data_IF_206727772392
#
_entry.id   IF_206727772392
#
_cell.length_a   1.000
_cell.length_b   1.000
_cell.length_c   1.000
_cell.angle_alpha   90.00
_cell.angle_beta   90.00
_cell.angle_gamma   90.00
#
_symmetry.space_group_name_H-M   'P 1'
#
loop_
_entity.id
_entity.type
_entity.pdbx_description
1 polymer ?
#
# COMPACT_ATOMS: atom_id res chain seq x y z
N UNK A 1 7.78 -9.45 -17.55
CA UNK A 1 7.83 -7.75 -16.71
C UNK A 1 7.80 -7.23 -18.02
N UNK A 2 6.70 -5.94 -17.96
CA UNK A 2 6.84 -4.97 -18.73
C UNK A 2 6.77 -3.30 -18.03
N UNK A 3 7.11 -1.93 -18.62
CA UNK A 3 7.01 -1.11 -18.51
C UNK A 3 5.91 -0.57 -18.70
N UNK A 4 4.65 0.16 -17.92
CA UNK A 4 3.79 1.35 -18.20
C UNK A 4 4.43 2.71 -18.11
N UNK A 5 4.19 3.99 -18.74
CA UNK A 5 4.41 4.82 -18.40
C UNK A 5 3.40 6.38 -17.91
N UNK A 6 4.14 6.43 -16.50
CA UNK A 6 3.13 7.38 -15.82
C UNK A 6 2.92 8.81 -16.22
N UNK A 7 1.72 9.89 -15.72
CA UNK A 7 1.88 11.07 -16.38
C UNK A 7 3.26 12.03 -16.48
N UNK A 8 3.71 11.80 -15.29
CA UNK A 8 5.02 12.70 -15.28
C UNK A 8 6.49 11.82 -15.92
N UNK A 9 6.13 10.75 -17.13
CA UNK A 9 7.16 10.09 -17.65
C UNK A 9 7.62 9.13 -16.58
N UNK A 10 7.76 8.87 -15.77
CA UNK A 10 8.30 7.77 -14.46
C UNK A 10 7.87 6.81 -15.30
N UNK A 11 8.95 5.85 -15.53
CA UNK A 11 9.02 3.99 -15.95
C UNK A 11 8.14 2.99 -14.74
N UNK A 12 6.80 2.71 -14.71
CA UNK A 12 6.74 1.91 -13.70
C UNK A 12 6.72 0.58 -14.33
N UNK A 13 7.26 -0.86 -13.29
CA UNK A 13 8.03 -1.76 -13.83
C UNK A 13 6.40 -2.74 -13.08
N UNK A 14 5.60 -3.22 -14.06
CA UNK A 14 4.68 -4.26 -13.87
C UNK A 14 4.68 -5.87 -14.58
N UNK A 15 4.16 -6.08 -13.91
CA UNK A 15 4.28 -7.66 -14.54
C UNK A 15 2.47 -8.15 -14.17
N UNK A 16 2.24 -9.24 -14.52
CA UNK A 16 0.79 -9.40 -14.68
C UNK A 16 0.56 -11.27 -14.77
N UNK A 17 -0.25 -11.85 -14.09
CA UNK A 17 -0.11 -13.26 -14.50
C UNK A 17 -1.82 -13.95 -14.50
N UNK A 18 -2.09 -14.92 -14.36
CA UNK A 18 -3.57 -15.98 -14.43
C UNK A 18 -4.49 -15.12 -15.68
N UNK A 19 -5.94 -15.13 -15.42
CA UNK A 19 -7.01 -15.17 -16.37
C UNK A 19 -8.12 -14.86 -15.61
N UNK A 20 -8.82 -13.83 -15.90
CA UNK A 20 -10.36 -13.50 -15.49
C UNK A 20 -9.70 -11.72 -15.69
N UNK A 21 -10.87 -11.08 -14.65
CA UNK A 21 -11.01 -10.11 -14.03
C UNK A 21 -9.66 -9.73 -14.12
N UNK A 22 -9.45 -7.68 -14.11
CA UNK A 22 -8.26 -7.42 -13.54
C UNK A 22 -8.61 -7.72 -11.86
N UNK A 23 -6.82 -7.83 -11.41
CA UNK A 23 -7.14 -7.77 -9.92
C UNK A 23 -5.64 -6.53 -9.92
N UNK A 24 -5.45 -5.63 -9.11
CA UNK A 24 -4.20 -5.10 -9.06
C UNK A 24 -3.65 -4.90 -7.52
N UNK A 25 -2.53 -5.43 -7.40
CA UNK A 25 -2.42 -5.25 -5.86
C UNK A 25 -1.01 -4.54 -5.55
N UNK A 26 -1.32 -3.55 -4.62
CA UNK A 26 -0.66 -2.68 -4.11
C UNK A 26 0.09 -2.76 -2.73
N UNK A 27 1.41 -2.72 -2.44
CA UNK A 27 2.14 -3.05 -1.46
C UNK A 27 2.37 -1.93 -0.49
N UNK A 28 2.59 -2.30 0.63
CA UNK A 28 3.23 -0.85 1.88
C UNK A 28 4.24 -0.84 1.94
N UNK A 29 5.21 -0.41 2.78
CA UNK A 29 6.60 0.26 3.23
C UNK A 29 7.52 -1.03 3.18
N UNK A 30 8.81 -1.10 2.58
CA UNK A 30 9.72 -1.66 1.86
C UNK A 30 9.80 -3.25 1.30
N UNK A 31 8.30 -3.07 0.43
CA UNK A 31 8.15 -3.84 -0.24
C UNK A 31 8.06 -3.21 -1.86
N UNK A 32 8.23 -4.47 -2.63
CA UNK A 32 8.08 -4.42 -4.01
C UNK A 32 7.18 -5.54 -5.02
N UNK A 33 6.91 -5.51 -5.83
CA UNK A 33 6.26 -6.61 -6.74
C UNK A 33 6.42 -8.15 -6.41
N UNK A 34 7.97 -8.30 -5.97
CA UNK A 34 7.96 -9.91 -5.48
C UNK A 34 7.40 -10.03 -4.39
N UNK A 35 7.23 -9.05 -3.01
CA UNK A 35 6.60 -9.44 -1.63
C UNK A 35 5.13 -9.82 -2.13
N UNK A 36 4.49 -9.69 -2.75
CA UNK A 36 3.00 -10.43 -3.28
C UNK A 36 2.99 -11.62 -3.92
N UNK A 37 3.82 -12.43 -4.43
CA UNK A 37 3.94 -13.28 -5.02
C UNK A 37 3.54 -14.84 -4.81
N UNK A 38 3.46 -14.99 -3.19
CA UNK A 38 2.35 -16.31 -2.45
C UNK A 38 1.27 -15.38 -2.88
N UNK A 39 0.93 -14.31 -2.60
CA UNK A 39 -0.91 -14.20 -2.74
C UNK A 39 -1.18 -14.07 -4.30
N UNK A 40 -0.29 -13.87 -4.71
CA UNK A 40 -0.58 -13.67 -6.61
C UNK A 40 -0.44 -14.99 -7.39
N UNK A 41 -0.25 -15.90 -6.63
CA UNK A 41 -0.07 -17.36 -7.27
C UNK A 41 -1.27 -17.89 -6.60
N UNK A 42 -2.03 -17.60 -5.67
CA UNK A 42 -3.24 -18.29 -5.09
C UNK A 42 -4.41 -17.27 -5.84
N UNK A 43 -4.50 -16.43 -6.32
CA UNK A 43 -5.30 -15.68 -7.50
C UNK A 43 -5.54 -15.68 -8.49
N UNK A 44 -4.22 -16.34 -9.57
CA UNK A 44 -4.62 -16.54 -10.79
C UNK A 44 -5.25 -17.81 -11.67
N UNK A 45 -6.07 -18.45 -10.72
CA UNK A 45 -7.27 -19.22 -11.26
C UNK A 45 -8.49 -17.59 -11.60
N UNK A 46 -8.92 -17.13 -10.38
CA UNK A 46 -9.76 -15.91 -10.42
C UNK A 46 -9.93 -14.79 -11.17
N UNK A 47 -8.11 -14.57 -11.07
CA UNK A 47 -8.34 -13.19 -11.81
C UNK A 47 -7.02 -12.87 -12.63
N UNK A 48 -6.41 -12.12 -13.46
CA UNK A 48 -4.97 -11.46 -13.86
C UNK A 48 -4.91 -10.83 -13.10
N UNK A 49 -4.03 -11.06 -12.43
CA UNK A 49 -3.63 -10.50 -10.94
C UNK A 49 -1.94 -9.37 -11.94
N UNK A 50 -2.43 -8.38 -11.37
CA UNK A 50 -1.25 -7.23 -11.73
C UNK A 50 -0.45 -6.90 -10.05
N UNK A 51 1.18 -7.20 -10.49
CA UNK A 51 2.02 -6.61 -9.36
C UNK A 51 2.59 -5.50 -9.85
N UNK A 52 3.13 -4.60 -9.44
CA UNK A 52 3.86 -3.11 -9.79
C UNK A 52 5.14 -2.52 -8.82
N UNK A 53 5.90 -2.26 -9.41
CA UNK A 53 6.75 -1.51 -8.12
C UNK A 53 6.31 -0.26 -8.17
N UNK A 54 6.43 0.40 -6.87
CA UNK A 54 5.54 2.02 -6.88
C UNK A 54 6.84 2.22 -6.55
N UNK A 55 6.62 3.61 -7.28
CA UNK A 55 7.92 4.95 -7.99
C UNK A 55 9.37 4.34 -6.75
N UNK A 56 10.47 4.38 -7.06
CA UNK A 56 11.67 4.36 -6.22
C UNK A 56 11.42 2.88 -5.66
N UNK A 57 11.14 2.30 -6.22
CA UNK A 57 11.60 0.69 -5.41
C UNK A 57 11.38 -0.24 -7.05
N UNK A 58 12.28 -1.14 -6.92
CA UNK A 58 12.18 -2.65 -7.67
C UNK A 58 12.71 -2.21 -9.03
N UNK A 59 12.15 -2.46 -10.11
CA UNK A 59 12.40 -1.98 -11.33
C UNK A 59 11.69 -0.94 -11.76
N UNK A 60 11.23 0.25 -10.77
CA UNK A 60 10.65 1.51 -10.99
C UNK A 60 11.29 2.33 -11.06
N UNK A 61 10.98 3.45 -12.26
CA UNK A 61 11.96 4.60 -11.58
C UNK A 61 11.50 5.84 -10.73
N UNK A 62 12.29 6.66 -10.52
CA UNK A 62 11.58 7.71 -9.84
C UNK A 62 11.99 9.42 -10.48
N UNK A 63 11.05 9.88 -9.71
CA UNK A 63 11.22 11.61 -10.52
C UNK A 63 11.74 12.61 -9.10
N UNK A 64 12.63 13.16 -9.36
CA UNK A 64 12.57 14.36 -7.96
C UNK A 64 11.26 14.99 -7.82
N UNK A 65 11.25 15.66 -6.75
CA UNK A 65 9.82 16.23 -6.41
C UNK A 65 8.76 15.62 -6.09
N UNK A 66 8.79 14.48 -5.13
CA UNK A 66 7.81 13.09 -4.67
C UNK A 66 6.41 14.09 -4.48
N UNK A 67 5.03 14.23 -4.82
CA UNK A 67 4.18 14.19 -4.13
C UNK A 67 2.85 13.05 -4.32
N UNK A 68 2.19 13.02 -3.34
CA UNK A 68 0.82 11.70 -3.42
C UNK A 68 0.53 11.93 -5.17
N UNK A 69 0.30 13.16 -5.71
CA UNK A 69 -0.18 12.82 -6.70
C UNK A 69 0.19 12.24 -8.13
N UNK A 70 1.65 11.90 -7.27
CA UNK A 70 2.42 11.28 -8.97
C UNK A 70 2.23 9.56 -8.36
N UNK A 71 2.10 9.25 -7.36
CA UNK A 71 1.72 8.01 -6.84
C UNK A 71 0.37 7.36 -7.55
N UNK A 72 -0.65 8.44 -7.19
CA UNK A 72 -2.04 8.30 -7.84
C UNK A 72 -1.84 8.32 -9.48
N UNK A 73 -1.01 9.09 -10.04
CA UNK A 73 -1.09 8.96 -11.42
C UNK A 73 -0.56 7.37 -12.05
N UNK A 74 0.86 6.97 -10.75
CA UNK A 74 0.99 5.72 -11.47
C UNK A 74 -0.01 4.42 -11.43
N UNK A 75 -0.45 4.38 -10.15
CA UNK A 75 -1.83 3.78 -10.11
C UNK A 75 -2.61 3.70 -11.37
N UNK A 76 -3.25 4.71 -11.18
CA UNK A 76 -3.76 5.48 -12.79
C UNK A 76 -3.68 4.76 -13.68
N UNK A 77 -2.16 4.60 -14.39
CA UNK A 77 -1.86 4.00 -15.28
C UNK A 77 -1.58 2.64 -15.25
N UNK A 78 -1.21 2.30 -13.81
CA UNK A 78 -1.84 0.30 -14.10
C UNK A 78 -3.07 0.07 -14.31
N UNK A 79 -4.08 0.99 -13.93
CA UNK A 79 -5.60 0.62 -13.46
C UNK A 79 -6.03 0.72 -15.68
N UNK A 80 -5.66 2.11 -16.06
CA UNK A 80 -5.80 2.21 -17.57
C UNK A 80 -4.78 1.04 -18.49
N UNK A 81 -4.02 0.50 -17.97
CA UNK A 81 -3.12 -0.60 -18.94
C UNK A 81 -3.87 -1.93 -18.77
N UNK A 82 -4.53 -2.13 -17.81
CA UNK A 82 -5.57 -3.28 -17.58
C UNK A 82 -6.54 -3.27 -19.24
N UNK A 83 -6.75 -2.23 -19.77
CA UNK A 83 -7.74 -2.20 -20.40
C UNK A 83 -9.50 -2.14 -20.24
N UNK A 84 -9.82 -1.77 -18.92
CA UNK A 84 -11.06 -1.40 -18.04
C UNK A 84 -10.84 -1.91 -16.92
N UNK A 85 -12.27 -1.55 -16.09
CA UNK A 85 -12.31 -1.41 -14.71
C UNK A 85 -10.90 -2.43 -13.96
N UNK A 86 -10.69 -2.49 -12.97
CA UNK A 86 -10.05 -3.35 -12.48
C UNK A 86 -10.50 -2.86 -10.87
N UNK A 87 -10.35 -4.62 -10.20
CA UNK A 87 -10.31 -4.72 -8.39
C UNK A 87 -9.28 -4.14 -8.28
N UNK A 88 -9.03 -3.74 -6.72
CA UNK A 88 -7.75 -2.84 -6.46
C UNK A 88 -7.45 -4.02 -4.94
N UNK A 89 -6.55 -4.40 -4.49
CA UNK A 89 -6.29 -4.58 -2.99
C UNK A 89 -4.89 -4.25 -2.96
N UNK A 90 -4.99 -3.02 -1.51
CA UNK A 90 -4.01 -2.16 -1.23
C UNK A 90 -3.77 -3.06 0.17
N UNK A 91 -2.42 -2.87 0.87
CA UNK A 91 -2.13 -3.46 2.18
C UNK A 91 -1.47 -1.76 2.54
N UNK A 92 -1.59 -1.56 3.94
CA UNK A 92 -0.79 -0.76 4.58
C UNK A 92 -0.86 0.64 4.05
N UNK A 93 -0.04 1.17 3.57
CA UNK A 93 0.07 2.50 2.80
C UNK A 93 -0.21 2.39 1.28
N UNK A 94 0.42 1.14 0.92
CA UNK A 94 -0.60 0.64 -0.54
C UNK A 94 -2.00 1.14 -0.28
N UNK A 95 -2.70 0.42 0.49
CA UNK A 95 -4.22 0.93 1.17
C UNK A 95 -4.61 1.82 0.96
N UNK A 96 -4.13 2.94 1.65
CA UNK A 96 -4.19 4.56 1.79
C UNK A 96 -3.78 5.05 0.12
N UNK A 97 -2.60 4.47 -0.58
CA UNK A 97 -2.74 4.91 -2.04
C UNK A 97 -4.00 4.06 -2.70
N UNK A 98 -4.44 3.44 -2.15
CA UNK A 98 -6.02 2.74 -3.40
C UNK A 98 -6.90 3.64 -2.84
N UNK A 99 -7.32 4.06 -1.72
CA UNK A 99 -8.11 4.71 -0.97
C UNK A 99 -7.96 6.29 -2.06
N UNK A 100 -6.96 6.59 -2.14
CA UNK A 100 -6.60 8.16 -2.76
C UNK A 100 -6.94 8.27 -3.95
N UNK A 101 -6.68 7.00 -4.31
CA UNK A 101 -6.54 7.08 -6.04
C UNK A 101 -7.91 7.07 -6.10
N UNK A 102 -9.10 6.05 -5.93
CA UNK A 102 -10.66 5.48 -5.97
C UNK A 102 -11.27 6.59 -5.94
N UNK A 103 -10.79 8.03 -4.74
CA UNK A 103 -11.64 9.11 -4.38
C UNK A 103 -11.47 9.64 -5.90
N UNK A 104 -10.28 9.66 -6.44
CA UNK A 104 -9.80 11.22 -7.76
C UNK A 104 -10.02 10.57 -8.88
N UNK A 105 -10.14 8.87 -9.49
CA UNK A 105 -10.01 8.78 -10.43
C UNK A 105 -11.32 7.65 -10.56
N UNK A 106 -11.81 7.72 -11.31
CA UNK A 106 -12.88 6.38 -12.05
C UNK A 106 -11.98 5.10 -12.59
N UNK A 107 -12.37 3.94 -12.37
CA UNK A 107 -11.23 2.45 -12.85
C UNK A 107 -11.55 1.51 -11.68
N UNK A 108 -11.68 1.68 -10.23
CA UNK A 108 -11.47 1.05 -9.52
C UNK A 108 -12.89 -0.19 -9.94
N UNK A 109 -13.20 -1.05 -9.70
CA UNK A 109 -14.56 -1.70 -9.98
C UNK A 109 -14.64 -2.17 -8.71
N UNK A 110 -13.61 -2.60 -7.72
CA UNK A 110 -14.13 -2.94 -6.26
C UNK A 110 -13.06 -2.60 -5.55
N UNK A 111 -12.54 -2.29 -4.55
CA UNK A 111 -11.48 -1.81 -3.46
C UNK A 111 -11.50 -2.90 -2.27
N UNK A 112 -10.22 -3.62 -1.77
CA UNK A 112 -9.92 -4.20 -0.64
C UNK A 112 -8.89 -3.60 0.04
N UNK A 113 -9.14 -3.17 0.85
CA UNK A 113 -7.83 -2.36 1.50
C UNK A 113 -7.53 -2.94 2.96
N UNK A 114 -6.43 -3.17 3.29
CA UNK A 114 -5.71 -3.74 4.82
C UNK A 114 -5.22 -2.76 5.27
N UNK A 115 -5.48 -2.55 6.75
CA UNK A 115 -4.89 -1.90 7.51
C UNK A 115 -3.97 -0.10 7.15
N UNK A 116 -4.76 0.34 6.50
CA UNK A 116 -4.13 1.74 6.04
C UNK A 116 -3.71 2.45 7.31
N UNK A 117 -2.71 3.54 6.92
CA UNK A 117 -1.58 3.67 8.53
C UNK A 117 -2.59 5.08 9.08
N UNK A 118 -3.86 4.78 9.03
CA UNK A 118 -4.69 6.05 9.44
C UNK A 118 -4.77 6.50 11.07
N UNK A 119 -3.52 6.71 11.55
CA UNK A 119 -3.70 6.23 13.19
C UNK A 119 -3.33 7.98 13.99
N UNK A 120 -4.35 8.20 14.79
CA UNK A 120 -4.50 9.22 15.13
C UNK A 120 -3.14 10.20 15.87
N UNK A 121 -1.99 8.89 16.39
CA UNK A 121 -0.99 9.62 17.17
C UNK A 121 0.69 9.02 15.83
N UNK A 122 -0.23 9.18 14.87
CA UNK A 122 0.64 8.17 13.64
C UNK A 122 2.08 9.20 13.29
N UNK A 123 2.46 8.96 12.28
CA UNK A 123 3.77 9.64 11.96
C UNK A 123 2.70 11.20 11.24
N UNK A 124 3.73 12.36 10.96
CA UNK A 124 3.43 13.46 10.53
C UNK A 124 4.13 14.20 9.19
N UNK A 125 4.14 14.82 8.76
CA UNK A 125 4.26 15.50 7.71
C UNK A 125 6.27 15.65 8.19
N UNK A 126 6.38 16.19 9.17
CA UNK A 126 7.80 16.34 10.10
C UNK A 126 8.52 15.50 10.14
N UNK A 127 7.95 14.61 10.62
CA UNK A 127 8.40 13.23 10.04
C UNK A 127 9.08 12.79 8.66
N UNK A 128 8.03 12.90 7.89
CA UNK A 128 8.16 12.42 6.31
C UNK A 128 9.17 13.29 5.82
N UNK A 129 9.49 15.38 6.22
CA UNK A 129 10.59 15.30 5.67
C UNK A 129 12.14 15.54 6.24
N UNK A 130 11.81 14.99 7.59
CA UNK A 130 12.92 14.02 8.42
C UNK A 130 13.66 12.76 7.58
N UNK A 131 12.78 11.97 7.42
CA UNK A 131 13.49 10.86 6.45
C UNK A 131 13.83 10.74 5.26
N UNK A 132 13.49 12.04 4.26
CA UNK A 132 13.92 12.59 3.25
C UNK A 132 14.98 12.96 3.30
N UNK A 133 15.45 14.08 4.29
CA UNK A 133 16.51 14.28 5.34
C UNK A 133 17.59 13.34 5.02
N UNK A 134 17.64 12.16 5.88
CA UNK A 134 18.23 11.28 6.33
C UNK A 134 18.73 10.79 4.66
N UNK A 135 17.83 10.11 3.65
CA UNK A 135 18.11 9.75 2.83
C UNK A 135 18.50 10.55 1.81
N UNK A 136 18.28 11.83 1.41
CA UNK A 136 19.08 12.29 0.76
C UNK A 136 20.54 12.63 0.97
N UNK A 137 20.87 12.55 2.64
CA UNK A 137 22.38 12.93 3.10
C UNK A 137 23.26 11.61 3.61
N UNK A 138 22.62 10.41 2.86
CA UNK A 138 23.27 9.40 3.31
C UNK A 138 23.27 8.42 4.20
N UNK A 139 22.07 8.36 4.91
CA UNK A 139 22.04 8.22 6.08
C UNK A 139 20.27 6.99 5.95
N UNK A 140 20.76 5.92 5.06
CA UNK A 140 19.59 5.12 4.90
C UNK A 140 19.03 4.36 5.47
N UNK A 141 20.28 3.80 6.58
CA UNK A 141 20.08 3.11 7.67
C UNK A 141 19.23 3.31 8.88
N UNK A 142 19.95 4.97 8.99
CA UNK A 142 18.73 5.68 10.44
C UNK A 142 17.53 5.60 9.69
N UNK A 143 17.10 6.06 8.58
CA UNK A 143 16.00 6.22 8.06
C UNK A 143 15.22 4.93 8.20
N UNK A 144 15.84 3.99 7.95
CA UNK A 144 15.04 2.52 7.69
C UNK A 144 14.66 2.32 9.65
N UNK A 145 15.75 2.51 10.84
CA UNK A 145 15.77 2.54 11.99
C UNK A 145 14.63 3.50 12.12
N UNK A 146 14.76 4.48 12.09
CA UNK A 146 13.45 5.74 12.78
C UNK A 146 12.42 5.13 12.15
N UNK A 147 11.76 4.62 11.02
CA UNK A 147 10.72 4.29 10.42
C UNK A 147 10.27 3.26 11.49
N UNK A 148 11.01 2.52 11.25
CA UNK A 148 10.83 1.07 12.08
C UNK A 148 10.82 1.30 13.81
N UNK A 149 11.32 1.84 14.26
CA UNK A 149 10.96 2.71 15.72
C UNK A 149 9.78 2.80 16.25
N UNK A 150 9.42 3.80 14.60
CA UNK A 150 8.12 4.60 15.11
C UNK A 150 7.11 3.63 14.89
N UNK A 151 6.93 2.48 14.24
CA UNK A 151 5.89 1.41 14.23
C UNK A 151 5.86 0.32 15.40
N UNK A 152 6.76 0.74 16.47
CA UNK A 152 6.87 0.34 17.64
C UNK A 152 7.83 -0.87 17.42
N UNK A 153 8.85 -0.79 16.64
CA UNK A 153 10.09 -2.27 16.35
C UNK A 153 10.52 -1.91 17.93
N UNK A 154 10.67 -2.83 18.54
CA UNK A 154 11.71 -2.88 20.39
C UNK A 154 13.36 -2.46 19.60
N UNK A 155 13.88 -1.89 20.47
CA UNK A 155 15.04 -1.62 20.23
C UNK A 155 16.28 -3.07 20.28
N UNK A 156 16.06 -4.36 20.43
CA UNK A 156 16.86 -5.25 20.39
C UNK A 156 16.69 -5.81 19.09
N UNK A 157 15.06 -5.73 18.49
CA UNK A 157 14.66 -6.34 17.08
C UNK A 157 15.32 -5.41 15.94
N UNK A 158 15.22 -4.36 16.40
CA UNK A 158 16.08 -2.96 15.69
C UNK A 158 17.49 -3.89 15.19
N UNK A 159 18.04 -3.97 16.18
CA UNK A 159 19.77 -4.39 16.44
C UNK A 159 19.60 -5.75 15.40
N UNK A 160 18.82 -6.65 15.55
CA UNK A 160 18.75 -8.29 15.25
C UNK A 160 18.51 -7.44 13.84
N UNK A 161 17.99 -7.28 13.08
CA UNK A 161 16.98 -6.53 12.17
C UNK A 161 18.53 -6.08 10.84
N UNK A 162 19.19 -5.19 11.91
CA UNK A 162 20.35 -4.80 11.21
C UNK A 162 21.39 -5.50 10.85
N UNK A 163 21.86 -6.50 11.78
CA UNK A 163 22.77 -7.65 11.64
C UNK A 163 22.15 -8.75 10.08
N UNK A 164 21.55 -9.00 10.08
CA UNK A 164 20.39 -9.68 8.71
C UNK A 164 20.46 -9.06 7.44
N UNK A 165 20.18 -10.07 6.04
CA UNK A 165 20.33 -9.99 5.04
C UNK A 165 19.58 -8.94 4.45
N UNK A 166 18.46 -8.71 5.00
CA UNK A 166 17.29 -8.26 4.54
C UNK A 166 17.13 -6.55 4.81
N UNK A 167 18.27 -6.24 6.08
CA UNK A 167 18.39 -4.89 6.69
C UNK A 167 19.19 -3.80 4.80
N UNK A 168 20.18 -4.46 4.16
CA UNK A 168 20.21 -3.69 2.73
C UNK A 168 19.03 -3.22 1.87
N UNK A 169 18.12 -4.39 1.94
CA UNK A 169 16.84 -4.25 1.28
C UNK A 169 15.96 -3.55 1.70
N UNK A 170 15.74 -3.31 3.20
CA UNK A 170 15.30 -2.21 3.93
C UNK A 170 16.28 -0.39 3.65
N UNK A 171 17.08 -0.90 3.67
CA UNK A 171 18.19 0.47 3.04
C UNK A 171 18.11 1.42 1.31
N UNK A 172 17.78 0.22 0.99
CA UNK A 172 17.71 0.50 -0.67
C UNK A 172 16.10 1.13 -0.89
N UNK A 173 15.09 1.02 -0.03
CA UNK A 173 13.82 1.58 -0.48
C UNK A 173 13.53 2.73 0.86
N UNK A 174 14.70 3.44 1.72
CA UNK A 174 14.89 4.41 2.78
C UNK A 174 14.31 5.65 1.64
N UNK A 175 14.48 5.80 1.04
CA UNK A 175 13.92 7.14 0.22
C UNK A 175 12.44 6.94 -0.07
N UNK A 176 11.74 5.72 -0.15
CA UNK A 176 10.14 6.00 -0.08
C UNK A 176 9.81 5.86 1.44
N UNK A 177 10.37 5.92 2.57
CA UNK A 177 9.91 6.00 3.59
C UNK A 177 8.81 7.33 4.10
N UNK A 178 9.62 8.82 3.28
CA UNK A 178 8.63 9.87 3.60
C UNK A 178 7.53 9.91 2.62
N UNK A 179 7.58 9.13 1.56
CA UNK A 179 5.87 8.80 0.32
C UNK A 179 5.23 7.76 1.47
N UNK A 180 5.57 6.71 2.38
CA UNK A 180 4.73 5.90 3.30
C UNK A 180 4.14 7.20 3.82
N UNK A 181 4.72 7.98 4.79
CA UNK A 181 4.42 8.82 6.02
C UNK A 181 3.56 9.91 5.61
N UNK A 182 3.72 10.52 4.39
CA UNK A 182 2.95 11.37 3.67
C UNK A 182 1.87 10.73 3.43
N UNK A 183 1.06 9.35 3.07
CA UNK A 183 0.01 8.65 2.15
C UNK A 183 -0.57 8.39 3.45
N UNK A 184 0.04 8.12 4.87
CA UNK A 184 -0.91 8.24 6.00
C UNK A 184 -1.54 9.94 6.60
N UNK A 185 -1.61 10.20 6.01
CA UNK A 185 -2.30 11.86 5.72
C UNK A 185 -2.26 12.74 7.42
N UNK A 186 -1.47 12.45 7.93
CA UNK A 186 -1.08 13.26 9.40
C UNK A 186 -2.12 12.22 10.59
N UNK A 187 -2.21 10.91 9.83
CA UNK A 187 -3.17 9.85 11.00
C UNK A 187 -4.33 10.15 10.68
N UNK A 188 -4.92 11.36 10.08
CA UNK A 188 -6.69 10.93 10.04
C UNK A 188 -7.14 10.19 8.57
N UNK A 189 -8.28 9.49 8.78
CA UNK A 189 -8.72 9.50 8.13
C UNK A 189 -9.85 10.51 6.89
N UNK A 190 -9.49 10.48 5.91
CA UNK A 190 -9.62 11.75 5.12
C UNK A 190 -10.76 11.41 4.23
N UNK A 191 -11.93 11.68 5.38
CA UNK A 191 -13.86 11.38 5.02
C UNK A 191 -14.44 12.07 4.04
N UNK A 192 -13.89 13.29 3.58
CA UNK A 192 -14.51 14.22 2.77
C UNK A 192 -14.29 13.68 1.32
N UNK A 193 -12.95 13.48 1.74
CA UNK A 193 -12.41 13.00 0.00
C UNK A 193 -12.79 11.25 -0.60
N UNK A 194 -13.06 10.64 1.34
CA UNK A 194 -13.51 9.30 0.68
C UNK A 194 -15.04 8.76 0.30
N UNK A 195 -15.64 10.19 0.64
CA UNK A 195 -16.96 10.02 0.26
C UNK A 195 -17.35 10.50 -1.21
N UNK A 196 -16.22 10.55 -1.79
CA UNK A 196 -16.18 10.76 -3.32
C UNK A 196 -16.11 8.97 -4.03
N UNK A 197 -15.70 7.96 -3.46
CA UNK A 197 -15.32 6.49 -3.97
C UNK A 197 -16.77 5.93 -4.27
N UNK A 198 -17.07 6.11 -5.37
CA UNK A 198 -18.03 4.98 -6.05
C UNK A 198 -17.98 3.40 -5.77
N UNK A 199 -16.95 3.16 -6.02
CA UNK A 199 -16.90 1.59 -5.66
C UNK A 199 -16.97 0.59 -4.46
N UNK A 200 -17.89 -0.65 -4.45
CA UNK A 200 -18.37 -1.11 -3.20
C UNK A 200 -16.76 -1.56 -2.55
N UNK A 201 -16.49 -0.70 -1.21
CA UNK A 201 -14.83 -1.05 -0.65
C UNK A 201 -15.46 -1.75 0.60
N UNK A 202 -13.99 -2.41 0.76
CA UNK A 202 -14.11 -3.47 2.14
C UNK A 202 -12.97 -2.93 2.70
N UNK A 203 -13.27 -2.54 4.14
CA UNK A 203 -11.92 -1.82 4.94
C UNK A 203 -11.72 -3.11 6.03
N UNK A 204 -10.61 -3.96 6.04
CA UNK A 204 -9.89 -5.02 6.28
C UNK A 204 -8.85 -4.73 8.08
N UNK A 205 -8.96 -5.29 8.94
CA UNK A 205 -8.38 -5.12 10.06
C UNK A 205 -7.85 -6.39 10.82
N UNK A 206 -6.48 -6.85 10.86
CA UNK A 206 -6.54 -7.82 11.91
C UNK A 206 -6.78 -7.57 13.50
N UNK A 207 -7.33 -9.29 13.48
CA UNK A 207 -7.43 -9.22 15.42
C UNK A 207 -6.54 -8.65 16.55
N UNK A 208 -5.49 -9.07 15.87
CA UNK A 208 -4.18 -8.28 16.35
C UNK A 208 -3.79 -7.53 16.63
N UNK A 209 -4.44 -6.33 15.88
CA UNK A 209 -3.74 -5.00 15.49
C UNK A 209 -4.42 -4.24 16.16
N UNK A 210 -5.43 -4.85 17.12
CA UNK A 210 -5.59 -4.03 18.33
C UNK A 210 -6.97 -3.31 17.82
N UNK A 211 -7.33 -2.25 18.71
CA UNK A 211 -8.70 -1.41 18.80
C UNK A 211 -8.54 -0.60 17.82
N UNK A 212 -6.97 0.16 17.73
CA UNK A 212 -6.79 1.48 17.11
C UNK A 212 -6.96 1.09 15.08
N UNK A 213 -6.71 -0.14 14.91
CA UNK A 213 -6.78 -1.33 13.55
C UNK A 213 -8.15 -0.97 13.37
N UNK A 214 -9.04 -1.47 14.23
CA UNK A 214 -10.38 -1.63 13.95
C UNK A 214 -11.34 -0.35 14.17
N UNK A 215 -10.74 0.66 14.44
CA UNK A 215 -11.37 1.79 14.54
C UNK A 215 -11.30 2.64 13.04
N UNK A 216 -10.11 2.32 12.45
CA UNK A 216 -9.52 2.65 11.39
C UNK A 216 -10.32 2.27 10.13
N UNK A 217 -10.51 1.02 10.24
CA UNK A 217 -11.58 0.27 9.57
C UNK A 217 -13.22 0.73 9.53
N UNK A 218 -13.40 0.89 10.65
CA UNK A 218 -14.68 1.14 10.44
C UNK A 218 -15.34 3.03 10.05
N UNK A 219 -13.99 3.76 10.26
CA UNK A 219 -14.43 5.14 10.21
C UNK A 219 -13.84 5.07 8.39
N UNK A 220 -13.20 4.58 7.65
CA UNK A 220 -13.15 4.37 6.06
C UNK A 220 -14.34 3.75 5.61
N UNK A 221 -15.32 2.35 6.03
CA UNK A 221 -16.31 1.91 6.04
C UNK A 221 -17.24 3.13 6.42
N UNK A 222 -17.38 3.74 7.24
CA UNK A 222 -18.21 4.57 6.91
C UNK A 222 -17.85 6.21 6.28
N UNK A 223 -17.19 6.75 5.88
CA UNK A 223 -16.89 7.22 4.90
C UNK A 223 -16.96 7.15 3.26
N UNK A 224 -17.09 5.88 2.78
CA UNK A 224 -16.87 5.09 2.03
C UNK A 224 -18.88 5.19 1.66
N UNK A 225 -19.80 5.44 0.34
CA UNK A 225 -20.97 5.09 0.34
C UNK A 225 -21.37 3.67 0.19
N UNK A 226 -20.06 2.94 0.22
CA UNK A 226 -20.48 1.21 -0.32
C UNK A 226 -19.56 0.55 0.44
N UNK A 227 -19.36 1.69 1.72
CA UNK A 227 -17.94 0.81 3.08
C UNK A 227 -18.67 -0.06 3.78
N UNK A 228 -17.82 -1.43 3.68
CA UNK A 228 -18.06 -2.17 4.65
C UNK A 228 -16.89 -2.24 5.44
N UNK A 229 -16.70 -2.95 6.92
CA UNK A 229 -15.54 -2.93 7.56
C UNK A 229 -15.59 -4.54 8.38
N UNK A 230 -14.52 -5.13 8.50
CA UNK A 230 -14.47 -6.48 8.81
C UNK A 230 -13.45 -6.70 9.36
N UNK A 231 -12.86 -7.86 10.73
CA UNK A 231 -12.12 -7.41 11.44
C UNK A 231 -12.02 -9.47 11.12
N UNK A 232 -10.64 -9.56 10.91
CA UNK A 232 -9.91 -10.67 10.79
C UNK A 232 -9.01 -11.23 12.06
N UNK A 233 -10.20 -12.56 12.63
CA UNK A 233 -9.47 -13.05 13.62
C UNK A 233 -8.33 -13.67 13.52
N UNK A 234 -7.35 -13.58 14.48
CA UNK A 234 -6.22 -14.17 14.51
C UNK A 234 -5.29 -13.11 14.08
N UNK A 235 -5.17 -12.46 13.12
CA UNK A 235 -4.22 -12.06 12.26
C UNK A 235 -4.02 -10.44 12.71
N UNK A 236 -2.61 -10.39 12.30
CA UNK A 236 -2.03 -8.81 12.64
C UNK A 236 -2.13 -8.19 11.65
N UNK A 237 -0.81 -6.98 11.06
CA UNK A 237 -0.57 -6.22 10.27
C UNK A 237 -0.02 -7.28 8.48
N UNK A 238 0.51 -8.30 9.01
CA UNK A 238 0.65 -9.43 8.40
C UNK A 238 -0.46 -10.24 8.01
N UNK A 239 -1.34 -10.26 7.36
CA UNK A 239 -1.97 -11.31 6.96
C UNK A 239 -1.78 -12.49 6.09
N UNK A 240 -1.88 -13.68 6.54
CA UNK A 240 -1.87 -14.72 6.32
C UNK A 240 -2.92 -15.02 5.12
N UNK A 241 -2.03 -15.66 4.08
CA UNK A 241 -2.55 -15.43 2.24
C UNK A 241 -3.62 -16.69 2.41
N UNK A 242 -3.68 -17.52 3.38
CA UNK A 242 -5.06 -18.87 3.43
C UNK A 242 -6.19 -17.96 4.15
N UNK A 243 -5.96 -16.79 4.23
CA UNK A 243 -7.00 -16.01 5.58
C UNK A 243 -7.56 -15.17 3.95
N UNK A 244 -6.79 -14.87 3.69
CA UNK A 244 -6.79 -13.41 2.47
C UNK A 244 -7.57 -13.76 1.13
N UNK A 245 -6.99 -14.86 0.82
CA UNK A 245 -7.35 -15.38 -0.44
C UNK A 245 -8.77 -15.90 -1.09
N UNK A 246 -9.35 -16.55 -0.21
CA UNK A 246 -10.53 -16.50 -0.15
C UNK A 246 -11.30 -15.59 0.10
N UNK A 247 -11.66 -14.50 0.75
CA UNK A 247 -12.02 -13.08 1.20
C UNK A 247 -11.56 -12.14 0.18
N UNK A 248 -10.88 -12.39 -0.62
CA UNK A 248 -10.05 -11.53 -1.93
C UNK A 248 -11.64 -12.09 -3.18
N UNK A 249 -11.11 -13.62 -3.32
CA UNK A 249 -12.20 -13.65 -4.14
C UNK A 249 -13.78 -13.67 -4.11
N UNK A 250 -14.42 -13.72 -2.91
CA UNK A 250 -15.18 -13.52 -2.04
C UNK A 250 -15.91 -12.03 -2.81
N UNK A 251 -15.23 -11.32 -2.30
CA UNK A 251 -15.50 -10.04 -2.20
C UNK A 251 -15.55 -9.04 -3.91
N UNK A 252 -14.57 -9.62 -4.64
CA UNK A 252 -13.78 -9.30 -6.03
C UNK A 252 -14.28 -9.74 -7.37
N UNK A 253 -14.85 -11.08 -6.94
CA UNK A 253 -15.42 -11.55 -7.93
C UNK A 253 -16.58 -10.82 -8.48
#
# INVERSE_FOLDING_TARGET
MEHITSADGTRIAVQHSGHGPALILVVGAFCDRTSTASLAAGLTDHFTVYEYDRRGRGDSGNQANYAIEREIEDLTAVIDSTGGPAAVFGHSSGGALALETAARVQGASRLVVYEPPYYPDGPTDQLADELAEMSATGRESDAAERFLALLGTPPQVLEQMKEGPYWVHMQAYALTLSYEVRLGNNGAVPRDRLGHITAPTLALAGGQSGEPARQVAEAIASAVPNGQARVLDGQGHGVADEVLIPLLIDFLA
#
